data_IF_017433665130
#
_entry.id   IF_017433665130
#
_cell.length_a   1.000
_cell.length_b   1.000
_cell.length_c   1.000
_cell.angle_alpha   90.00
_cell.angle_beta   90.00
_cell.angle_gamma   90.00
#
_symmetry.space_group_name_H-M   'P 1'
#
loop_
_entity.id
_entity.type
_entity.pdbx_description
1 polymer ?
#
# COMPACT_ATOMS: atom_id res chain seq x y z
N UNK A 1 -12.47 -16.64 -26.02
CA UNK A 1 -13.46 -17.42 -24.56
C UNK A 1 -11.90 -17.64 -24.03
N UNK A 2 -12.06 -16.65 -22.88
CA UNK A 2 -10.74 -17.71 -22.13
C UNK A 2 -11.30 -18.40 -21.08
N UNK A 3 -10.67 -19.89 -21.38
CA UNK A 3 -10.92 -21.20 -20.49
C UNK A 3 -11.50 -20.89 -18.64
N UNK A 4 -12.29 -21.29 -17.88
CA UNK A 4 -12.32 -21.26 -16.62
C UNK A 4 -10.87 -21.96 -16.00
N UNK A 5 -10.28 -22.48 -16.56
CA UNK A 5 -9.07 -22.93 -16.51
C UNK A 5 -7.89 -22.23 -16.45
N UNK A 6 -7.61 -21.17 -17.10
CA UNK A 6 -6.94 -19.78 -17.17
C UNK A 6 -7.47 -18.96 -16.19
N UNK A 7 -8.24 -18.88 -16.09
CA UNK A 7 -9.40 -17.55 -15.38
C UNK A 7 -8.67 -18.04 -13.48
N UNK A 8 -8.67 -19.54 -13.42
CA UNK A 8 -8.35 -20.19 -12.33
C UNK A 8 -6.63 -19.91 -12.20
N UNK A 9 -5.96 -20.04 -12.98
CA UNK A 9 -4.23 -19.51 -12.69
C UNK A 9 -4.16 -18.31 -12.82
N UNK A 10 -4.49 -17.49 -13.49
CA UNK A 10 -4.02 -16.19 -13.84
C UNK A 10 -4.11 -15.60 -12.19
N UNK A 11 -5.57 -16.23 -11.35
CA UNK A 11 -5.84 -15.61 -10.33
C UNK A 11 -5.19 -16.83 -9.12
N UNK A 12 -4.72 -17.35 -9.28
CA UNK A 12 -3.23 -17.93 -8.31
C UNK A 12 -1.85 -17.41 -8.51
N UNK A 13 -1.42 -17.26 -9.95
CA UNK A 13 -0.32 -16.17 -10.12
C UNK A 13 -0.73 -14.69 -9.79
N UNK A 14 -1.88 -14.16 -9.54
CA UNK A 14 -2.03 -13.12 -9.07
C UNK A 14 -1.89 -12.89 -7.71
N UNK A 15 -2.12 -13.97 -6.79
CA UNK A 15 -2.31 -14.12 -5.06
C UNK A 15 -0.63 -14.43 -5.14
N UNK A 16 0.38 -14.74 -5.80
CA UNK A 16 1.32 -14.82 -5.65
C UNK A 16 2.13 -13.89 -5.99
N UNK A 17 1.96 -12.95 -6.81
CA UNK A 17 2.50 -11.58 -6.83
C UNK A 17 2.23 -10.51 -5.54
N UNK A 18 0.89 -10.39 -5.32
CA UNK A 18 0.66 -9.83 -4.06
C UNK A 18 1.67 -10.27 -3.05
N UNK A 19 1.84 -11.55 -2.64
CA UNK A 19 2.21 -12.12 -1.70
C UNK A 19 3.68 -11.70 -1.46
N UNK A 20 4.41 -11.99 -2.85
CA UNK A 20 6.05 -11.89 -3.38
C UNK A 20 6.07 -10.04 -2.75
N UNK A 21 5.19 -9.13 -2.74
CA UNK A 21 4.92 -7.59 -2.85
C UNK A 21 4.92 -7.73 -1.16
N UNK A 22 4.31 -8.14 -0.79
CA UNK A 22 3.46 -8.18 0.71
C UNK A 22 4.81 -8.30 1.61
N UNK A 23 5.04 -9.87 1.87
CA UNK A 23 6.12 -10.88 2.59
C UNK A 23 7.20 -10.26 2.95
N UNK A 24 8.33 -9.33 2.21
CA UNK A 24 9.20 -8.52 2.32
C UNK A 24 8.78 -7.31 3.56
N UNK A 25 7.96 -6.40 3.34
CA UNK A 25 7.11 -5.46 4.04
C UNK A 25 6.83 -5.99 5.35
N UNK A 26 5.66 -7.08 5.28
CA UNK A 26 5.98 -7.68 6.54
C UNK A 26 7.21 -8.35 7.28
N UNK A 27 7.86 -8.94 6.68
CA UNK A 27 9.02 -9.42 7.14
C UNK A 27 9.67 -8.32 7.75
N UNK A 28 10.28 -6.93 7.51
CA UNK A 28 10.08 -5.76 7.97
C UNK A 28 9.47 -5.34 9.45
N UNK A 29 8.12 -4.80 9.43
CA UNK A 29 7.17 -4.98 10.67
C UNK A 29 7.72 -6.31 11.38
N UNK A 30 7.89 -7.06 11.47
CA UNK A 30 7.78 -7.99 11.87
C UNK A 30 9.37 -7.76 12.99
N UNK A 31 10.25 -7.99 12.13
CA UNK A 31 11.53 -7.34 13.16
C UNK A 31 11.75 -6.15 13.81
N UNK A 32 10.68 -5.00 13.30
CA UNK A 32 10.30 -4.00 14.02
C UNK A 32 9.86 -4.19 15.23
N UNK A 33 8.97 -4.68 14.93
CA UNK A 33 8.03 -5.51 16.56
C UNK A 33 9.08 -6.32 17.38
N UNK A 34 9.94 -6.78 17.01
CA UNK A 34 10.82 -8.10 17.95
C UNK A 34 12.05 -6.97 17.90
N UNK A 35 12.19 -5.37 17.65
CA UNK A 35 13.20 -4.61 18.51
C UNK A 35 14.50 -5.10 17.31
N UNK A 36 14.19 -5.60 16.14
CA UNK A 36 15.60 -6.16 15.85
C UNK A 36 16.11 -5.21 14.53
N UNK A 37 15.17 -4.05 14.48
CA UNK A 37 15.36 -2.53 13.49
C UNK A 37 14.66 -1.76 13.85
N UNK A 38 15.34 -0.90 14.57
CA UNK A 38 14.51 0.10 15.22
C UNK A 38 14.83 1.60 14.33
N UNK A 39 15.69 1.37 13.55
CA UNK A 39 15.41 2.52 12.12
C UNK A 39 14.12 2.48 11.44
N UNK A 40 13.51 1.43 11.34
CA UNK A 40 11.98 0.95 10.82
C UNK A 40 10.73 2.14 11.65
N UNK A 41 11.13 2.87 12.39
CA UNK A 41 10.18 3.21 13.23
C UNK A 41 10.44 4.66 12.04
N UNK A 42 8.96 5.66 12.23
CA UNK A 42 9.15 7.18 11.64
C UNK A 42 9.23 8.08 12.68
N UNK A 43 9.72 9.06 12.42
CA UNK A 43 10.20 10.33 13.10
C UNK A 43 9.70 11.60 12.26
N UNK A 44 9.68 11.54 11.15
CA UNK A 44 8.94 12.78 10.10
C UNK A 44 6.92 12.97 9.85
N UNK A 45 6.86 13.64 10.02
CA UNK A 45 5.71 13.70 9.49
C UNK A 45 5.60 14.31 7.72
N UNK A 46 5.38 13.20 6.67
CA UNK A 46 4.85 12.89 5.22
C UNK A 46 4.89 11.58 5.02
N UNK A 47 4.31 11.70 3.85
CA UNK A 47 4.10 10.67 2.77
C UNK A 47 5.37 10.14 2.60
N UNK A 48 5.71 8.59 2.72
CA UNK A 48 7.05 8.11 2.25
C UNK A 48 6.49 7.30 0.75
N UNK A 49 7.43 7.75 -0.35
CA UNK A 49 6.77 7.60 -1.80
C UNK A 49 7.21 6.25 -1.37
N UNK A 50 8.04 5.54 -0.55
CA UNK A 50 8.02 3.33 -0.48
C UNK A 50 6.41 3.34 -0.31
N UNK A 51 5.60 4.16 0.33
CA UNK A 51 4.25 3.34 0.50
C UNK A 51 3.51 3.63 -0.31
N UNK A 52 3.71 4.78 -1.48
CA UNK A 52 2.55 4.70 -2.80
C UNK A 52 3.19 3.74 -3.71
N UNK A 53 4.36 3.34 -3.93
CA UNK A 53 5.07 2.24 -4.66
C UNK A 53 4.36 0.77 -4.54
N UNK A 54 4.87 0.74 -2.72
CA UNK A 54 4.01 -0.13 -2.26
C UNK A 54 2.43 -0.58 -2.71
N UNK A 55 1.82 0.55 -2.80
CA UNK A 55 0.03 0.10 -2.68
C UNK A 55 -0.23 0.21 -4.13
N UNK A 56 0.70 0.36 -5.00
CA UNK A 56 0.27 0.65 -6.17
C UNK A 56 0.43 -0.70 -7.21
N UNK A 57 2.00 -1.26 -6.46
CA UNK A 57 2.16 -2.43 -6.53
C UNK A 57 1.55 -3.98 -6.63
N UNK A 58 0.88 -3.44 -4.96
CA UNK A 58 -0.54 -4.39 -5.03
C UNK A 58 -1.60 -4.48 -5.75
N UNK A 59 -2.16 -3.00 -5.96
CA UNK A 59 -3.24 -3.13 -6.77
C UNK A 59 -2.75 -3.34 -8.17
N UNK A 60 -2.28 -3.46 -8.82
CA UNK A 60 -1.35 -3.60 -10.03
C UNK A 60 -1.62 -5.58 -9.96
N UNK A 61 -0.83 -6.14 -9.09
CA UNK A 61 -1.29 -7.34 -8.56
C UNK A 61 -2.42 -7.97 -8.55
N UNK A 62 -3.55 -7.09 -7.70
CA UNK A 62 -4.45 -7.89 -7.49
C UNK A 62 -5.52 -7.84 -8.73
N UNK A 63 -5.19 -7.22 -9.97
CA UNK A 63 -6.36 -7.15 -10.78
C UNK A 63 -7.05 -8.17 -11.65
N UNK A 64 -6.37 -9.42 -11.90
CA UNK A 64 -6.70 -10.64 -12.03
C UNK A 64 -6.93 -11.25 -10.70
N UNK A 65 -7.60 -11.15 -9.68
CA UNK A 65 -8.08 -11.38 -8.28
C UNK A 65 -10.03 -11.47 -8.95
N UNK A 66 -10.67 -12.51 -8.33
CA UNK A 66 -11.97 -12.21 -8.67
C UNK A 66 -12.50 -11.00 -7.81
N UNK A 67 -13.78 -10.71 -8.25
CA UNK A 67 -14.25 -9.54 -7.45
C UNK A 67 -14.56 -8.63 -6.16
N UNK A 68 -14.52 -10.16 -5.30
CA UNK A 68 -15.08 -10.35 -4.03
C UNK A 68 -13.42 -10.03 -3.00
N UNK A 69 -12.76 -10.99 -3.53
CA UNK A 69 -11.40 -10.28 -3.49
C UNK A 69 -10.14 -9.46 -3.70
N UNK A 70 -10.23 -8.87 -5.00
CA UNK A 70 -10.21 -7.58 -5.11
C UNK A 70 -10.58 -6.48 -4.40
N UNK A 71 -12.00 -6.30 -4.15
CA UNK A 71 -12.56 -5.74 -3.34
C UNK A 71 -12.23 -5.48 -1.52
N UNK A 72 -11.97 -6.80 -1.06
CA UNK A 72 -11.30 -6.78 0.19
C UNK A 72 -9.68 -6.53 0.24
N UNK A 73 -8.35 -6.68 -0.71
CA UNK A 73 -7.56 -6.02 -1.22
C UNK A 73 -7.72 -4.63 -1.47
N UNK A 74 -8.87 -4.05 -1.91
CA UNK A 74 -8.91 -2.29 -1.86
C UNK A 74 -8.82 -1.86 -0.80
N UNK A 75 -10.36 -2.41 -0.37
CA UNK A 75 -10.27 -2.27 1.00
C UNK A 75 -9.32 -1.94 2.23
N UNK A 76 -8.66 -3.07 2.35
CA UNK A 76 -7.99 -3.05 2.91
C UNK A 76 -6.80 -1.94 3.08
N UNK A 77 -6.05 -2.28 1.77
CA UNK A 77 -5.04 -0.84 1.42
C UNK A 77 -5.74 0.49 1.36
N UNK A 78 -6.94 1.23 1.54
CA UNK A 78 -7.77 2.39 1.96
C UNK A 78 -7.35 2.34 3.24
N UNK A 79 -7.74 0.98 4.28
CA UNK A 79 -7.36 1.16 5.30
C UNK A 79 -5.83 1.16 5.65
N UNK A 80 -5.03 0.88 4.99
CA UNK A 80 -3.34 0.67 5.27
C UNK A 80 -2.94 1.85 5.01
N UNK A 81 -3.46 2.72 3.58
CA UNK A 81 -2.51 3.94 3.54
C UNK A 81 -3.42 5.14 3.36
N UNK A 82 -5.06 5.00 3.74
CA UNK A 82 -5.92 5.92 2.81
C UNK A 82 -6.28 5.61 2.25
N UNK A 83 -7.28 6.51 2.19
CA UNK A 83 -8.67 6.51 0.52
C UNK A 83 -8.04 7.42 -0.46
N UNK A 84 -7.39 8.32 -0.21
CA UNK A 84 -7.07 9.54 -1.09
C UNK A 84 -5.67 8.82 -1.72
N UNK A 85 -5.10 7.95 -0.91
CA UNK A 85 -3.10 7.44 -1.33
C UNK A 85 -3.83 6.32 -2.05
N UNK A 86 -4.70 5.12 -1.55
CA UNK A 86 -5.09 4.47 -2.52
C UNK A 86 -5.41 5.19 -4.03
N UNK A 87 -6.64 5.91 -4.00
CA UNK A 87 -7.57 6.18 -5.46
C UNK A 87 -6.25 7.40 -6.06
N UNK A 88 -5.00 7.69 -5.70
CA UNK A 88 -3.97 8.05 -6.41
C UNK A 88 -3.23 7.15 -6.76
N UNK A 89 -2.65 5.87 -5.94
CA UNK A 89 -2.47 4.69 -6.95
C UNK A 89 -3.23 4.10 -7.93
N UNK A 90 -4.59 4.10 -7.70
CA UNK A 90 -5.39 3.59 -9.35
C UNK A 90 -5.19 4.05 -10.34
N UNK A 91 -5.53 5.78 -9.95
CA UNK A 91 -5.13 6.87 -11.32
C UNK A 91 -3.83 6.49 -11.54
N UNK A 92 -2.52 6.26 -10.98
CA UNK A 92 -1.31 6.28 -11.32
C UNK A 92 -0.29 5.28 -11.29
N UNK A 93 -0.92 4.05 -10.80
CA UNK A 93 -0.52 2.90 -10.11
C UNK A 93 0.53 2.15 -11.49
N UNK A 94 -0.47 1.92 -12.54
CA UNK A 94 0.46 1.65 -13.64
C UNK A 94 2.05 1.59 -14.06
N UNK A 95 2.08 2.87 -13.09
CA UNK A 95 3.62 3.43 -13.28
C UNK A 95 4.25 3.13 -12.00
N UNK A 96 3.83 1.83 -11.14
CA UNK A 96 4.22 1.49 -9.55
C UNK A 96 5.66 0.77 -9.64
N UNK A 97 6.31 0.92 -10.43
CA UNK A 97 7.13 -0.02 -10.77
C UNK A 97 8.79 0.98 -10.75
N UNK A 98 8.02 2.20 -11.37
CA UNK A 98 9.15 3.33 -10.75
C UNK A 98 8.72 4.63 -9.96
N UNK A 99 10.14 4.24 -9.00
CA UNK A 99 9.79 5.28 -7.75
C UNK A 99 9.90 6.98 -8.04
N UNK A 100 10.59 6.88 -9.30
CA UNK A 100 10.67 8.32 -9.27
C UNK A 100 9.48 8.84 -10.36
N UNK A 101 8.72 8.25 -10.74
CA UNK A 101 7.25 8.66 -11.50
C UNK A 101 6.35 8.74 -9.98
N UNK A 102 6.30 7.50 -8.91
CA UNK A 102 5.89 7.88 -7.91
C UNK A 102 5.66 9.49 -6.99
N UNK A 103 6.90 9.50 -6.91
CA UNK A 103 7.79 10.84 -6.60
C UNK A 103 7.35 12.36 -7.57
N UNK A 104 7.30 11.83 -8.70
CA UNK A 104 6.78 13.19 -9.48
C UNK A 104 5.33 13.84 -9.51
N UNK A 105 4.53 12.36 -9.26
CA UNK A 105 3.24 12.61 -9.08
C UNK A 105 2.90 13.31 -7.94
N UNK A 106 3.80 12.96 -6.75
CA UNK A 106 3.46 13.86 -5.29
C UNK A 106 3.86 15.01 -5.69
N UNK A 107 4.91 15.55 -6.44
CA UNK A 107 5.72 16.57 -6.21
C UNK A 107 4.59 17.78 -7.16
N UNK A 108 3.83 17.14 -8.25
CA UNK A 108 3.10 17.54 -9.26
C UNK A 108 2.08 18.26 -8.36
N UNK A 109 1.53 17.46 -7.55
CA UNK A 109 -0.03 18.00 -6.61
C UNK A 109 0.88 18.20 -5.44
N UNK A 110 1.44 18.87 -5.14
CA UNK A 110 2.48 19.79 -4.22
C UNK A 110 2.16 21.04 -5.03
N UNK A 111 3.15 21.36 -6.16
CA UNK A 111 2.95 22.50 -6.90
C UNK A 111 1.60 22.86 -7.16
N UNK A 112 0.59 22.01 -7.83
CA UNK A 112 -0.95 22.26 -7.92
C UNK A 112 -1.64 22.94 -6.96
N UNK A 113 -0.79 22.47 -5.80
CA UNK A 113 -1.99 23.21 -4.39
C UNK A 113 -1.24 24.39 -4.19
N UNK A 114 0.11 24.81 -4.28
CA UNK A 114 0.57 25.97 -4.15
C UNK A 114 0.36 26.77 -5.59
N UNK A 115 -0.08 26.20 -6.37
CA UNK A 115 -0.11 27.13 -7.92
C UNK A 115 -1.95 27.64 -7.66
N UNK A 116 -2.87 26.75 -6.74
CA UNK A 116 -4.18 26.93 -6.94
C UNK A 116 -4.36 26.33 -5.19
N UNK A 117 -4.58 27.78 -4.59
CA UNK A 117 -4.71 27.32 -2.96
C UNK A 117 -5.94 27.08 -2.76
N UNK A 118 -7.02 27.58 -3.62
CA UNK A 118 -8.39 27.77 -3.42
C UNK A 118 -8.97 26.47 -4.01
N UNK A 119 -8.15 25.57 -4.35
CA UNK A 119 -8.78 24.63 -4.86
C UNK A 119 -8.61 23.32 -3.92
N UNK A 120 -9.15 22.31 -3.19
CA UNK A 120 -8.63 21.71 -2.38
C UNK A 120 -8.65 20.52 -2.92
N UNK A 121 -7.02 19.92 -3.28
CA UNK A 121 -6.97 18.78 -3.81
C UNK A 121 -6.92 17.77 -2.49
N UNK A 122 -7.66 16.79 -2.56
CA UNK A 122 -7.21 15.71 -1.69
C UNK A 122 -5.88 15.30 -1.55
N UNK A 123 -5.39 15.75 0.03
CA UNK A 123 -4.16 15.40 -0.14
C UNK A 123 -3.80 13.63 0.48
N UNK A 124 -2.73 13.00 -0.20
CA UNK A 124 -2.46 11.88 0.21
C UNK A 124 -2.39 11.54 1.75
N UNK A 125 -3.50 10.35 2.24
CA UNK A 125 -3.24 10.62 3.69
C UNK A 125 -2.53 9.57 4.49
N UNK A 126 -2.22 9.66 5.63
CA UNK A 126 -1.52 8.95 6.92
C UNK A 126 -2.62 8.00 7.14
N UNK A 127 -2.07 6.69 6.82
CA UNK A 127 -2.86 5.39 7.27
C UNK A 127 -2.37 4.90 8.23
N UNK A 128 -2.77 3.61 8.16
CA UNK A 128 -2.66 2.86 9.92
C UNK A 128 -1.05 2.37 9.32
N UNK A 129 -0.62 2.28 8.34
CA UNK A 129 0.85 1.41 8.23
C UNK A 129 1.61 2.63 8.40
N UNK A 130 1.74 3.99 8.12
CA UNK A 130 2.33 5.14 8.53
C UNK A 130 1.96 5.57 9.96
N UNK A 131 0.87 5.14 10.76
CA UNK A 131 0.54 5.42 12.13
C UNK A 131 1.12 4.57 12.86
N UNK A 132 1.03 3.30 12.66
CA UNK A 132 1.62 2.23 13.55
C UNK A 132 2.98 2.28 14.19
N UNK A 133 3.94 2.58 12.84
CA UNK A 133 4.93 2.73 13.08
C UNK A 133 5.87 3.90 13.74
N UNK A 134 5.15 4.73 13.93
CA UNK A 134 5.27 6.01 14.57
C UNK A 134 5.36 5.28 16.25
N UNK A 135 4.39 3.99 16.30
CA UNK A 135 4.07 3.83 17.76
C UNK A 135 5.25 2.82 18.34
N UNK A 136 5.52 2.88 19.35
CA UNK A 136 6.61 1.82 20.19
C UNK A 136 6.70 0.55 19.50
N UNK A 137 7.30 -0.15 19.45
CA UNK A 137 7.28 -1.54 18.47
C UNK A 137 6.45 -2.96 19.10
N UNK A 138 6.38 -2.76 20.37
CA UNK A 138 5.58 -3.57 21.48
C UNK A 138 4.21 -2.73 21.19
N UNK A 139 3.87 -2.16 20.73
CA UNK A 139 2.42 -1.48 20.47
C UNK A 139 1.62 -2.51 20.10
N UNK A 140 -0.05 -2.39 20.57
CA UNK A 140 -0.84 -2.86 19.61
C UNK A 140 -1.46 -2.19 17.86
N UNK A 141 -0.65 -1.32 18.17
CA UNK A 141 -1.03 -0.56 16.56
C UNK A 141 0.01 -1.27 15.54
N UNK A 142 1.21 -1.64 15.98
CA UNK A 142 2.13 -2.45 15.52
C UNK A 142 1.74 -4.17 15.69
N UNK A 143 1.41 -4.54 16.03
CA UNK A 143 0.62 -5.64 16.46
C UNK A 143 -0.55 -5.64 15.17
N UNK A 144 -1.43 -4.93 15.16
CA UNK A 144 -2.72 -5.06 14.29
C UNK A 144 -1.99 -4.78 12.71
N UNK A 145 -0.94 -4.07 12.54
CA UNK A 145 -0.69 -3.57 11.42
C UNK A 145 0.03 -5.16 10.91
N UNK A 146 0.88 -5.52 11.43
CA UNK A 146 1.47 -7.34 11.32
C UNK A 146 0.09 -7.82 10.87
N UNK A 147 -0.77 -7.85 11.29
CA UNK A 147 -2.10 -8.79 11.01
C UNK A 147 -3.02 -8.25 9.77
N UNK A 148 -2.83 -6.75 9.67
CA UNK A 148 -3.55 -6.01 8.39
C UNK A 148 -2.62 -6.90 7.28
N UNK A 149 -1.28 -7.02 7.70
CA UNK A 149 -0.22 -7.22 6.60
C UNK A 149 -0.43 -8.89 5.98
N UNK A 150 -0.63 -9.15 7.03
CA UNK A 150 -0.91 -11.59 6.74
C UNK A 150 -2.18 -11.43 5.95
N UNK A 151 -3.47 -10.74 6.36
CA UNK A 151 -4.70 -10.69 5.53
C UNK A 151 -4.41 -10.26 4.44
N UNK A 152 -3.34 -9.09 3.53
CA UNK A 152 -3.60 -8.36 2.60
C UNK A 152 -2.03 -9.62 1.99
N UNK A 153 -1.56 -10.41 2.21
CA UNK A 153 -0.64 -11.60 2.02
C UNK A 153 -1.50 -12.52 1.74
N UNK A 154 -2.14 -13.00 2.08
CA UNK A 154 -3.42 -14.17 1.93
C UNK A 154 -4.42 -13.77 1.08
N UNK A 155 -4.51 -12.52 0.49
CA UNK A 155 -5.73 -11.82 -0.26
C UNK A 155 -6.90 -12.40 0.83
N UNK A 156 -7.34 -12.23 1.62
CA UNK A 156 -8.36 -12.04 2.75
C UNK A 156 -8.89 -11.02 3.99
#
# INVERSE_FOLDING_TARGET
MTTRQERGRSAVEARREVRKIVDPELTKVRQYRAHAMASVGREDEGIHSGDLTFCGRVLTASRDLGWWRRRWVHRRLQKLFGSNTVHLCEVHGQDADDPGMAMAVMLQRQAMQLMHPDRHLPQPDTGEFDLALRHPPGSDDVARLVRSLERLASCR
#
